data_IF_615218841448
#
_entry.id   IF_615218841448
#
_cell.length_a   1.000
_cell.length_b   1.000
_cell.length_c   1.000
_cell.angle_alpha   90.00
_cell.angle_beta   90.00
_cell.angle_gamma   90.00
#
_symmetry.space_group_name_H-M   'P 1'
#
loop_
_entity.id
_entity.type
_entity.pdbx_description
1 polymer ?
#
# COMPACT_ATOMS: atom_id res chain seq x y z
N UNK A 1 16.13 9.29 -4.70
CA UNK A 1 14.66 9.54 -5.47
C UNK A 1 14.69 8.42 -5.82
N UNK A 2 15.56 7.78 -7.15
CA UNK A 2 15.19 6.07 -7.90
C UNK A 2 14.84 5.24 -7.10
N UNK A 3 15.79 4.94 -6.09
CA UNK A 3 15.47 3.99 -5.16
C UNK A 3 13.89 4.04 -4.58
N UNK A 4 13.61 4.96 -4.08
CA UNK A 4 11.95 4.97 -3.82
C UNK A 4 11.34 4.70 -4.74
N UNK A 5 11.57 4.87 -5.89
CA UNK A 5 10.64 4.82 -6.83
C UNK A 5 10.23 3.64 -7.48
N UNK A 6 11.49 2.77 -7.54
CA UNK A 6 11.86 2.05 -8.07
C UNK A 6 11.48 0.07 -6.55
N UNK A 7 11.48 0.67 -6.10
CA UNK A 7 10.60 0.01 -4.45
C UNK A 7 9.27 0.40 -4.31
N UNK A 8 8.65 1.45 -4.67
CA UNK A 8 6.98 1.69 -4.47
C UNK A 8 6.37 1.40 -5.47
N UNK A 9 7.41 1.54 -6.49
CA UNK A 9 6.53 1.14 -8.55
C UNK A 9 6.38 -0.08 -8.23
N UNK A 10 7.86 -0.96 -8.37
CA UNK A 10 8.55 -2.27 -9.09
C UNK A 10 8.20 -2.78 -8.08
N UNK A 11 8.10 -3.35 -6.39
CA UNK A 11 7.43 -3.82 -5.18
C UNK A 11 6.34 -3.41 -5.35
N UNK A 12 5.87 -2.43 -4.42
CA UNK A 12 4.38 -2.25 -3.79
C UNK A 12 3.49 -2.16 -4.57
N UNK A 13 3.97 -1.12 -5.44
CA UNK A 13 2.55 -0.81 -6.49
C UNK A 13 2.01 -2.78 -7.57
N UNK A 14 3.13 -2.97 -7.84
CA UNK A 14 2.75 -4.29 -8.55
C UNK A 14 2.11 -5.31 -7.52
N UNK A 15 2.74 -5.67 -6.14
CA UNK A 15 1.96 -6.53 -5.46
C UNK A 15 0.29 -5.85 -5.24
N UNK A 16 0.35 -4.77 -4.90
CA UNK A 16 -0.84 -4.36 -4.52
C UNK A 16 -1.96 -4.51 -6.08
N UNK A 17 -1.70 -3.80 -7.23
CA UNK A 17 -2.53 -3.93 -8.54
C UNK A 17 -2.49 -5.96 -8.84
N UNK A 18 -1.24 -6.75 -8.69
CA UNK A 18 -1.39 -8.30 -8.78
C UNK A 18 -2.41 -8.88 -7.72
N UNK A 19 -2.53 -8.32 -6.22
CA UNK A 19 -3.27 -8.52 -5.41
C UNK A 19 -5.15 -8.04 -5.42
N UNK A 20 -4.84 -6.79 -6.32
CA UNK A 20 -6.49 -6.21 -6.58
C UNK A 20 -7.39 -7.54 -7.46
N UNK A 21 -5.98 -7.50 -8.40
CA UNK A 21 -6.37 -8.79 -9.34
C UNK A 21 -7.23 -9.85 -8.84
N UNK A 22 -7.03 -10.46 -7.74
CA UNK A 22 -8.05 -11.61 -7.00
C UNK A 22 -9.05 -10.97 -6.24
N UNK A 23 -8.88 -10.08 -5.00
CA UNK A 23 -9.42 -9.68 -4.00
C UNK A 23 -10.80 -8.78 -4.83
N UNK A 24 -10.58 -8.29 -5.81
CA UNK A 24 -11.87 -6.74 -6.27
C UNK A 24 -12.69 -7.99 -6.60
N UNK A 25 -12.55 -9.35 -7.58
CA UNK A 25 -13.97 -9.89 -7.95
C UNK A 25 -14.77 -10.77 -6.80
N UNK A 26 -13.75 -10.79 -5.57
CA UNK A 26 -14.14 -11.37 -3.95
C UNK A 26 -15.44 -10.52 -3.80
N UNK A 27 -14.41 -9.39 -3.00
CA UNK A 27 -15.20 -8.36 -2.73
C UNK A 27 -16.26 -7.96 -3.34
N UNK A 28 -16.15 -7.72 -4.43
CA UNK A 28 -17.30 -7.34 -5.48
C UNK A 28 -18.45 -8.48 -5.41
N UNK A 29 -18.22 -9.34 -5.72
CA UNK A 29 -18.58 -10.55 -5.85
C UNK A 29 -19.41 -10.49 -7.38
N UNK A 30 -18.27 -10.36 -8.01
CA UNK A 30 -18.77 -9.62 -9.94
C UNK A 30 -17.28 -10.00 -10.17
N UNK A 31 -17.57 -10.73 -11.85
CA UNK A 31 -16.30 -10.76 -12.57
C UNK A 31 -15.88 -9.32 -12.94
N UNK A 32 -14.09 -9.35 -13.16
CA UNK A 32 -13.68 -8.16 -14.12
C UNK A 32 -14.05 -7.53 -15.21
N UNK A 33 -13.92 -6.34 -15.34
CA UNK A 33 -14.61 -5.47 -16.10
C UNK A 33 -13.75 -6.14 -17.84
N UNK A 34 -12.69 -6.42 -17.25
CA UNK A 34 -11.46 -6.85 -18.81
C UNK A 34 -10.26 -7.01 -17.82
N UNK A 35 -10.56 -8.91 -17.40
CA UNK A 35 -9.69 -9.37 -16.68
C UNK A 35 -8.31 -8.97 -17.62
N UNK A 36 -8.07 -9.51 -18.95
CA UNK A 36 -6.78 -9.48 -19.74
C UNK A 36 -6.06 -8.10 -19.97
N UNK A 37 -6.41 -6.78 -19.46
CA UNK A 37 -6.05 -5.65 -19.36
C UNK A 37 -4.68 -5.26 -17.88
N UNK A 38 -5.08 -6.48 -17.59
CA UNK A 38 -3.87 -6.67 -16.01
C UNK A 38 -2.60 -7.11 -16.54
N UNK A 39 -2.65 -7.69 -17.72
CA UNK A 39 -1.39 -8.23 -18.66
C UNK A 39 -0.41 -7.19 -18.91
N UNK A 40 -1.00 -6.18 -19.51
CA UNK A 40 -0.57 -5.09 -19.73
C UNK A 40 0.42 -4.37 -18.77
N UNK A 41 -0.12 -4.29 -17.70
CA UNK A 41 -0.02 -3.33 -16.27
C UNK A 41 1.79 -3.90 -15.82
N UNK A 42 1.48 -4.86 -15.66
CA UNK A 42 3.21 -5.41 -15.51
C UNK A 42 3.90 -4.98 -15.91
N UNK A 43 4.14 -5.02 -17.59
CA UNK A 43 5.28 -4.74 -18.11
C UNK A 43 5.28 -3.18 -18.60
N UNK A 44 4.52 -2.69 -18.57
CA UNK A 44 4.41 -0.86 -18.75
C UNK A 44 5.29 -0.58 -17.24
N UNK A 45 4.41 -0.79 -16.21
CA UNK A 45 4.87 -0.67 -14.37
C UNK A 45 6.59 -1.04 -14.69
N UNK A 46 6.88 -2.19 -14.93
CA UNK A 46 9.01 -2.04 -14.76
C UNK A 46 9.23 -1.41 -15.84
N UNK A 47 9.11 -1.19 -17.24
CA UNK A 47 9.45 -0.64 -18.24
C UNK A 47 9.23 1.20 -17.30
N UNK A 48 8.18 1.76 -17.41
CA UNK A 48 8.06 2.92 -16.83
C UNK A 48 9.07 3.18 -14.97
N UNK A 49 9.21 2.28 -14.16
CA UNK A 49 9.88 2.42 -12.73
C UNK A 49 11.37 2.34 -13.25
N UNK A 50 12.21 1.40 -14.32
CA UNK A 50 13.20 1.54 -14.67
C UNK A 50 13.72 2.70 -15.54
N UNK A 51 12.85 3.24 -15.96
CA UNK A 51 13.11 4.43 -16.84
C UNK A 51 13.12 5.87 -15.76
N UNK A 52 11.77 6.13 -14.71
CA UNK A 52 12.11 6.66 -13.63
C UNK A 52 13.71 6.49 -12.85
N UNK A 53 13.97 5.82 -12.32
CA UNK A 53 15.37 5.00 -11.49
C UNK A 53 16.27 5.47 -12.27
N UNK A 54 16.37 5.35 -13.53
CA UNK A 54 17.59 6.17 -14.21
C UNK A 54 17.41 7.58 -14.40
N UNK A 55 15.97 8.07 -14.49
CA UNK A 55 15.79 9.37 -15.11
C UNK A 55 16.12 10.37 -13.75
N UNK A 56 16.38 9.74 -12.72
CA UNK A 56 16.62 10.67 -11.41
C UNK A 56 18.38 11.12 -11.61
N UNK A 57 19.24 10.44 -12.61
CA UNK A 57 20.36 10.52 -13.25
C UNK A 57 20.17 10.97 -14.46
N UNK A 58 19.53 10.94 -15.45
CA UNK A 58 19.49 11.45 -16.93
C UNK A 58 17.88 12.21 -17.11
N UNK A 59 17.69 13.03 -16.54
CA UNK A 59 16.16 13.77 -16.04
C UNK A 59 15.55 14.06 -17.30
N UNK A 60 15.55 13.79 -18.27
CA UNK A 60 15.21 13.77 -19.59
C UNK A 60 13.99 13.00 -20.11
N UNK A 61 14.63 11.41 -18.96
CA UNK A 61 13.64 10.26 -18.80
C UNK A 61 12.95 10.34 -18.14
N UNK A 62 12.53 11.18 -16.94
CA UNK A 62 11.75 11.26 -15.88
C UNK A 62 10.24 11.18 -16.63
N UNK A 63 10.10 12.43 -17.82
CA UNK A 63 8.61 12.24 -17.93
C UNK A 63 8.08 11.39 -18.86
N UNK A 64 9.15 10.40 -19.78
CA UNK A 64 9.06 9.40 -20.59
C UNK A 64 8.61 8.22 -19.66
N UNK A 65 8.52 8.19 -18.09
CA UNK A 65 8.65 6.96 -17.40
C UNK A 65 7.26 7.16 -16.82
N UNK A 66 7.38 8.94 -16.50
CA UNK A 66 6.12 9.31 -15.86
C UNK A 66 4.83 8.67 -16.61
N UNK A 67 4.80 9.14 -18.11
CA UNK A 67 3.85 9.16 -19.19
C UNK A 67 3.52 7.29 -19.23
N UNK A 68 4.39 6.59 -18.74
CA UNK A 68 4.43 4.75 -19.05
C UNK A 68 3.87 4.43 -18.24
N UNK A 69 3.94 5.06 -17.01
CA UNK A 69 3.36 4.63 -15.39
C UNK A 69 1.95 5.69 -15.49
N UNK A 70 2.20 6.40 -16.26
CA UNK A 70 0.32 7.00 -15.84
C UNK A 70 -0.64 6.12 -17.37
N UNK A 71 -0.26 5.20 -17.98
CA UNK A 71 -0.52 4.39 -18.95
C UNK A 71 -1.11 3.31 -18.42
N UNK A 72 -0.24 2.76 -17.57
CA UNK A 72 -0.27 1.67 -16.52
C UNK A 72 -1.26 2.03 -15.48
N UNK A 73 -1.42 2.97 -15.13
CA UNK A 73 -2.24 3.44 -14.27
C UNK A 73 -3.73 3.65 -14.65
N UNK A 74 -3.71 4.57 -15.37
CA UNK A 74 -5.15 4.49 -16.26
C UNK A 74 -6.19 3.35 -16.78
N UNK A 75 -5.10 2.20 -17.51
CA UNK A 75 -5.53 0.95 -17.06
C UNK A 75 -6.69 0.19 -16.12
N UNK A 76 -5.43 0.23 -14.86
CA UNK A 76 -6.13 -0.32 -13.47
C UNK A 76 -6.99 0.45 -13.03
N UNK A 77 -6.79 2.05 -13.44
CA UNK A 77 -7.80 2.74 -12.79
C UNK A 77 -9.13 2.60 -13.03
N UNK A 78 -9.15 2.75 -14.37
CA UNK A 78 -10.32 2.35 -15.44
C UNK A 78 -10.87 0.76 -15.36
N UNK A 79 -10.43 -0.37 -15.20
CA UNK A 79 -10.64 -1.80 -14.62
C UNK A 79 -11.44 -1.24 -13.80
N UNK A 80 -11.02 -0.97 -12.48
CA UNK A 80 -11.52 -1.11 -11.07
C UNK A 80 -12.58 -0.19 -10.86
N UNK A 81 -12.78 1.07 -11.76
CA UNK A 81 -14.13 1.55 -11.85
C UNK A 81 -15.26 0.79 -12.91
N UNK A 82 -14.86 0.62 -13.67
CA UNK A 82 -16.14 -0.15 -14.37
C UNK A 82 -16.58 -1.71 -13.96
N UNK A 83 -15.47 -2.08 -13.32
CA UNK A 83 -16.02 -3.54 -12.50
C UNK A 83 -17.27 -3.02 -11.11
N UNK A 84 -16.52 -1.91 -10.26
CA UNK A 84 -17.17 -1.31 -9.38
C UNK A 84 -18.68 -0.91 -10.15
N UNK A 85 -18.68 -0.13 -11.14
CA UNK A 85 -20.02 -0.19 -11.52
C UNK A 85 -20.91 -0.90 -11.94
N UNK A 86 -20.80 -2.53 -11.54
CA UNK A 86 -21.67 -3.74 -12.11
C UNK A 86 -22.25 -3.63 -10.88
N UNK A 87 -22.04 -3.46 -9.35
CA UNK A 87 -22.34 -3.30 -8.04
C UNK A 87 -23.15 -2.69 -7.82
N UNK A 88 -24.49 -2.78 -7.28
CA UNK A 88 -25.59 -1.44 -7.00
C UNK A 88 -25.38 -0.69 -5.52
N UNK A 89 -24.54 -1.23 -4.46
CA UNK A 89 -24.15 -0.72 -3.58
C UNK A 89 -23.01 -0.87 -3.35
N UNK A 90 -22.18 0.31 -2.40
CA UNK A 90 -21.10 -0.33 -1.68
C UNK A 90 -20.72 -0.06 -0.48
N UNK A 91 -20.16 -1.01 -0.19
CA UNK A 91 -19.78 -1.36 1.30
C UNK A 91 -18.24 -0.12 1.58
N UNK A 92 -17.81 -0.40 3.15
CA UNK A 92 -16.49 0.71 3.49
C UNK A 92 -15.78 0.07 2.10
N UNK A 93 -15.20 -1.16 2.42
CA UNK A 93 -14.28 -2.09 1.48
C UNK A 93 -14.07 -1.14 0.32
N UNK A 94 -15.05 -1.49 -0.78
CA UNK A 94 -15.65 -0.83 -1.95
C UNK A 94 -15.54 0.77 -2.48
N UNK A 95 -15.90 1.33 -0.99
CA UNK A 95 -16.14 2.67 -1.13
C UNK A 95 -14.21 3.20 -1.03
N UNK A 96 -13.43 2.63 0.50
CA UNK A 96 -12.32 2.79 0.28
C UNK A 96 -11.16 2.85 -0.78
N UNK A 97 -11.53 1.37 -1.89
CA UNK A 97 -10.91 1.29 -2.67
C UNK A 97 -11.25 2.05 -4.09
N UNK A 98 -12.38 2.57 -4.14
CA UNK A 98 -12.72 3.67 -4.96
C UNK A 98 -11.90 5.03 -4.26
N UNK A 99 -12.22 5.33 -3.16
CA UNK A 99 -11.16 6.64 -3.03
C UNK A 99 -9.57 6.70 -3.35
N UNK A 100 -9.17 5.06 -2.65
CA UNK A 100 -7.38 5.04 -2.56
C UNK A 100 -7.26 5.17 -4.35
N UNK A 101 -8.28 4.79 -5.37
CA UNK A 101 -7.88 4.75 -6.36
C UNK A 101 -8.11 6.36 -7.62
N UNK A 102 -9.30 7.52 -7.13
CA UNK A 102 -9.14 8.58 -7.12
C UNK A 102 -8.18 9.30 -6.35
N UNK A 103 -7.49 9.10 -5.53
CA UNK A 103 -6.04 9.39 -4.71
C UNK A 103 -4.97 9.16 -5.77
N UNK A 104 -4.84 7.45 -6.13
CA UNK A 104 -3.51 7.85 -7.05
C UNK A 104 -3.74 8.19 -8.18
N UNK A 105 -4.88 8.40 -9.29
CA UNK A 105 -5.12 9.27 -10.41
C UNK A 105 -4.51 10.38 -9.71
N UNK A 106 -4.82 11.31 -9.02
CA UNK A 106 -4.25 12.54 -8.78
C UNK A 106 -2.85 12.65 -8.47
N UNK A 107 -2.59 11.82 -7.63
CA UNK A 107 -0.83 11.39 -7.12
C UNK A 107 -0.07 10.94 -8.29
N UNK A 108 -0.40 10.52 -9.15
CA UNK A 108 0.43 10.15 -10.52
C UNK A 108 0.36 11.52 -11.70
N UNK A 109 -0.91 12.25 -11.52
CA UNK A 109 -0.43 13.31 -12.29
C UNK A 109 0.50 14.81 -11.55
N UNK A 110 0.40 14.79 -10.57
CA UNK A 110 1.24 15.81 -9.31
C UNK A 110 2.57 15.25 -9.97
N UNK A 111 2.72 13.86 -9.98
CA UNK A 111 3.97 13.23 -10.01
C UNK A 111 4.67 13.52 -11.52
N UNK A 112 3.62 13.20 -12.33
CA UNK A 112 4.15 13.62 -14.05
C UNK A 112 4.58 14.99 -13.99
N UNK A 113 3.50 16.02 -13.36
CA UNK A 113 3.87 17.44 -13.98
C UNK A 113 5.31 17.86 -12.51
N UNK A 114 5.72 17.37 -11.40
CA UNK A 114 7.58 17.08 -11.12
C UNK A 114 7.86 16.55 -11.68
N UNK A 115 7.69 16.10 -12.76
CA UNK A 115 8.89 14.56 -13.64
C UNK A 115 9.05 15.49 -15.33
N UNK A 116 8.08 16.51 -15.45
CA UNK A 116 8.61 17.63 -16.78
C UNK A 116 9.21 19.15 -16.23
N UNK A 117 8.75 18.91 -14.51
CA UNK A 117 9.52 20.35 -13.67
C UNK A 117 11.10 20.37 -13.97
N UNK A 118 11.29 18.24 -13.25
CA UNK A 118 12.66 18.37 -13.14
C UNK A 118 13.61 18.14 -14.28
N UNK A 119 13.03 17.78 -15.33
CA UNK A 119 13.43 17.84 -16.98
C UNK A 119 13.62 19.19 -17.52
N UNK A 120 13.37 20.14 -16.95
CA UNK A 120 13.61 21.51 -17.31
C UNK A 120 12.07 21.62 -18.32
N UNK A 121 11.40 21.28 -18.76
CA UNK A 121 10.23 21.24 -19.55
C UNK A 121 8.89 22.71 -18.98
N UNK A 122 9.02 22.76 -17.79
CA UNK A 122 7.72 23.65 -17.40
C UNK A 122 8.46 23.75 -15.96
N UNK A 123 8.01 25.30 -15.40
CA UNK A 123 8.74 26.22 -14.38
C UNK A 123 7.35 25.58 -13.27
N UNK A 124 7.64 24.62 -12.12
CA UNK A 124 6.61 24.05 -10.88
C UNK A 124 7.43 24.34 -9.19
N UNK A 125 6.70 24.72 -9.06
CA UNK A 125 7.49 24.38 -7.63
C UNK A 125 7.39 22.77 -6.99
N UNK A 126 8.55 22.22 -7.36
CA UNK A 126 8.71 20.98 -7.10
C UNK A 126 8.31 20.51 -5.18
N UNK A 127 8.63 21.56 -4.58
CA UNK A 127 8.46 20.86 -3.07
C UNK A 127 7.05 20.89 -2.63
N UNK A 128 6.40 22.12 -2.72
CA UNK A 128 5.18 22.15 -3.10
C UNK A 128 3.99 20.85 -3.55
N UNK A 129 4.36 20.65 -4.66
CA UNK A 129 4.15 19.46 -5.30
C UNK A 129 4.45 17.65 -4.92
N UNK A 130 5.36 17.70 -4.16
CA UNK A 130 5.86 16.89 -3.96
C UNK A 130 5.10 16.36 -2.13
N UNK A 131 5.20 17.54 -1.27
CA UNK A 131 4.09 17.19 -0.40
C UNK A 131 2.58 16.80 -0.43
N UNK A 132 2.32 17.20 -1.82
CA UNK A 132 1.06 16.98 -2.08
C UNK A 132 0.60 15.30 -2.62
N UNK A 133 2.20 14.96 -3.30
CA UNK A 133 2.26 14.09 -4.23
C UNK A 133 2.29 12.46 -3.03
N UNK A 134 2.86 12.78 -2.61
CA UNK A 134 3.47 11.81 -0.89
C UNK A 134 2.34 11.60 -0.13
N UNK A 135 1.35 12.65 0.09
CA UNK A 135 0.14 12.72 0.44
C UNK A 135 -1.07 11.58 -0.58
N UNK A 136 -1.17 12.39 -1.34
CA UNK A 136 -2.11 11.32 -2.24
C UNK A 136 -1.28 9.96 -2.38
N UNK A 137 -0.36 9.85 -2.45
CA UNK A 137 0.00 8.27 -3.29
C UNK A 137 0.05 7.00 -1.94
N UNK A 138 1.21 7.89 -0.65
CA UNK A 138 1.85 6.97 0.42
C UNK A 138 -0.01 6.85 1.25
N UNK A 139 -0.32 7.81 1.55
CA UNK A 139 -1.59 7.92 2.63
C UNK A 139 -2.74 8.03 1.76
N UNK A 140 -2.90 8.72 0.76
CA UNK A 140 -4.23 8.37 -0.15
C UNK A 140 -4.53 6.86 -0.33
N UNK A 141 -3.31 6.50 -1.08
CA UNK A 141 -3.31 5.37 -1.94
C UNK A 141 -2.89 3.88 -0.91
N UNK A 142 -1.59 3.78 -0.69
CA UNK A 142 -0.71 2.62 -0.67
C UNK A 142 -1.62 2.58 0.61
N UNK A 143 -1.34 3.14 1.69
CA UNK A 143 -1.94 3.15 2.91
C UNK A 143 -3.81 3.26 3.21
N UNK A 144 -4.27 3.93 2.75
CA UNK A 144 -6.21 3.57 2.43
C UNK A 144 -5.94 2.25 2.03
N UNK A 145 -5.34 1.62 0.60
CA UNK A 145 -5.99 0.38 0.26
C UNK A 145 -5.31 -0.87 1.64
N UNK A 146 -3.92 -0.72 1.69
CA UNK A 146 -4.18 -1.57 3.39
C UNK A 146 -5.36 -1.66 4.21
N UNK A 147 -5.82 -0.18 4.37
CA UNK A 147 -6.88 -0.10 5.95
C UNK A 147 -7.78 -0.80 4.97
N UNK A 148 -8.44 -0.56 3.57
CA UNK A 148 -9.54 -1.14 3.44
C UNK A 148 -9.77 -2.89 3.49
N UNK A 149 -8.18 -3.78 2.43
CA UNK A 149 -8.16 -4.54 2.71
C UNK A 149 -7.67 -5.53 3.95
N UNK A 150 -7.46 -4.49 5.19
CA UNK A 150 -7.55 -5.27 6.41
C UNK A 150 -8.76 -5.84 7.15
N UNK A 151 -9.46 -6.08 6.74
CA UNK A 151 -11.13 -6.02 7.65
C UNK A 151 -11.07 -7.40 6.44
N UNK A 152 -10.60 -7.80 5.36
CA UNK A 152 -10.82 -8.69 4.63
C UNK A 152 -9.39 -9.87 5.16
N UNK A 153 -8.80 -9.46 4.71
CA UNK A 153 -7.55 -10.24 4.96
C UNK A 153 -7.31 -10.59 6.53
N UNK A 154 -7.06 -9.75 7.32
CA UNK A 154 -6.69 -9.68 8.84
C UNK A 154 -7.80 -11.35 9.27
N UNK A 155 -9.13 -10.73 9.25
CA UNK A 155 -10.16 -11.74 9.54
C UNK A 155 -9.89 -12.96 9.26
N UNK A 156 -9.84 -12.97 7.45
CA UNK A 156 -9.61 -14.11 6.89
C UNK A 156 -8.56 -14.81 7.41
N UNK A 157 -7.16 -14.54 7.27
CA UNK A 157 -6.18 -15.45 8.13
C UNK A 157 -6.08 -15.92 9.71
N UNK A 158 -6.61 -14.68 10.35
CA UNK A 158 -6.86 -15.16 12.06
C UNK A 158 -8.09 -15.59 12.40
N UNK A 159 -9.15 -16.10 11.42
CA UNK A 159 -10.66 -16.11 12.09
C UNK A 159 -11.05 -15.16 12.85
N UNK A 160 -11.29 -14.31 12.75
CA UNK A 160 -11.43 -12.98 13.33
C UNK A 160 -13.45 -12.65 13.36
N UNK A 161 -14.12 -12.85 14.34
CA UNK A 161 -15.76 -12.53 13.79
C UNK A 161 -15.70 -11.24 14.98
N UNK A 162 -16.93 -10.80 14.72
CA UNK A 162 -17.80 -10.08 15.77
C UNK A 162 -17.11 -8.38 16.18
N UNK A 163 -16.09 -8.49 15.22
CA UNK A 163 -15.30 -6.64 15.86
C UNK A 163 -16.29 -5.59 15.17
N UNK A 164 -16.32 -4.79 15.42
CA UNK A 164 -16.72 -3.41 15.22
C UNK A 164 -16.08 -2.37 13.87
N UNK A 165 -16.91 -2.03 12.98
CA UNK A 165 -16.35 -2.02 11.75
C UNK A 165 -16.22 0.13 12.29
N UNK A 166 -16.78 0.94 12.91
CA UNK A 166 -16.82 2.21 13.13
C UNK A 166 -15.23 2.82 13.19
N UNK A 167 -14.78 1.72 14.28
CA UNK A 167 -13.08 2.26 14.11
C UNK A 167 -12.15 2.56 12.96
N UNK A 168 -12.95 1.83 11.76
CA UNK A 168 -11.94 1.57 10.50
C UNK A 168 -12.73 2.85 9.87
N UNK A 169 -13.99 2.80 10.01
CA UNK A 169 -14.93 4.18 9.23
C UNK A 169 -14.09 5.32 9.43
N UNK A 170 -14.35 5.19 10.94
CA UNK A 170 -13.66 6.81 11.57
C UNK A 170 -12.14 7.56 10.95
N UNK A 171 -11.62 5.99 10.87
CA UNK A 171 -9.55 5.93 10.63
C UNK A 171 -9.59 6.74 8.81
N UNK A 172 -10.49 5.82 7.95
CA UNK A 172 -10.61 5.75 7.07
C UNK A 172 -10.53 7.44 6.48
N UNK A 173 -11.70 7.56 7.06
CA UNK A 173 -12.22 8.83 6.82
C UNK A 173 -11.29 10.35 7.35
N UNK A 174 -11.21 10.21 8.61
CA UNK A 174 -9.87 11.06 8.99
C UNK A 174 -8.77 10.94 7.89
N UNK A 175 -8.29 9.59 7.68
CA UNK A 175 -6.81 9.86 6.68
C UNK A 175 -7.16 10.50 5.09
N UNK A 176 -8.50 9.89 4.83
CA UNK A 176 -9.10 11.33 3.43
C UNK A 176 -8.99 12.52 4.31
N UNK A 177 -9.58 13.10 5.12
CA UNK A 177 -9.48 14.47 5.44
C UNK A 177 -7.76 14.94 5.26
N UNK A 178 -7.37 14.20 5.91
CA UNK A 178 -5.65 14.58 5.93
C UNK A 178 -5.10 14.42 4.49
N UNK A 179 -5.62 13.69 4.09
CA UNK A 179 -5.11 13.65 2.46
C UNK A 179 -5.44 15.16 1.87
N UNK A 180 -6.94 15.36 1.84
CA UNK A 180 -7.35 16.47 1.33
C UNK A 180 -6.81 18.02 2.04
N UNK A 181 -6.65 17.93 3.16
CA UNK A 181 -5.75 19.10 3.67
C UNK A 181 -4.64 19.55 3.11
N UNK A 182 -3.89 18.40 2.97
CA UNK A 182 -2.65 18.68 2.68
C UNK A 182 -2.31 18.89 1.39
N UNK A 183 -3.76 18.50 0.69
CA UNK A 183 -3.07 18.83 -0.91
C UNK A 183 -3.40 20.18 -1.13
N UNK A 184 -4.70 20.76 -0.30
CA UNK A 184 -4.85 22.14 -0.25
C UNK A 184 -3.59 22.88 0.22
N UNK A 185 -3.44 22.08 1.26
CA UNK A 185 -2.30 23.20 1.85
C UNK A 185 -0.86 23.58 0.87
N UNK A 186 -1.20 22.83 -0.41
CA UNK A 186 0.26 22.37 -1.56
C UNK A 186 -0.57 23.38 -1.91
N UNK A 187 -1.85 23.76 -2.51
CA UNK A 187 -2.29 24.30 -3.68
C UNK A 187 -2.52 25.85 -3.41
N UNK A 188 -2.86 25.86 -1.53
CA UNK A 188 -3.12 27.81 -1.00
C UNK A 188 -2.03 27.59 -0.12
N UNK A 189 -0.77 27.36 -0.22
CA UNK A 189 0.33 27.31 0.61
C UNK A 189 0.16 27.53 1.94
N UNK A 190 -0.68 26.98 2.83
CA UNK A 190 -1.44 27.29 4.24
C UNK A 190 -0.47 26.36 4.73
N UNK A 191 0.03 26.74 5.58
CA UNK A 191 0.92 26.37 7.00
C UNK A 191 -0.20 25.27 7.83
N UNK A 192 -1.76 26.03 7.99
CA UNK A 192 -2.19 25.47 8.99
C UNK A 192 -2.94 24.69 8.60
N UNK A 193 -3.41 24.10 7.34
CA UNK A 193 -3.83 23.37 6.94
C UNK A 193 -3.08 22.38 6.28
N UNK A 194 -1.74 22.30 6.92
CA UNK A 194 -0.66 21.21 6.45
C UNK A 194 -0.84 20.89 7.93
N UNK A 195 -0.37 21.39 8.77
CA UNK A 195 -0.58 20.75 10.24
C UNK A 195 -1.51 20.13 10.68
N UNK A 196 -3.10 20.75 10.44
CA UNK A 196 -4.44 20.19 10.64
C UNK A 196 -4.41 18.80 9.78
N UNK A 197 -3.85 18.63 8.93
CA UNK A 197 -3.83 17.22 7.77
C UNK A 197 -2.32 16.16 8.78
N UNK A 198 -1.62 16.48 9.34
CA UNK A 198 -0.55 15.67 9.83
C UNK A 198 -1.26 15.36 10.70
N UNK A 199 -2.11 16.40 11.39
CA UNK A 199 -2.91 15.79 12.97
C UNK A 199 -3.97 14.82 12.64
N UNK A 200 -4.86 15.40 11.76
CA UNK A 200 -5.93 14.17 11.18
C UNK A 200 -5.59 12.81 10.78
N UNK A 201 -4.26 13.22 10.13
CA UNK A 201 -3.93 11.50 9.46
C UNK A 201 -2.80 10.86 10.77
N UNK A 202 -2.24 11.58 12.04
CA UNK A 202 -2.14 10.65 13.25
C UNK A 202 -3.05 10.34 14.38
N UNK A 203 -4.06 10.72 14.18
CA UNK A 203 -5.17 10.55 14.91
C UNK A 203 -5.53 9.18 14.34
N UNK A 204 -5.77 9.65 12.40
CA UNK A 204 -6.59 8.07 11.47
C UNK A 204 -5.79 7.16 12.27
N UNK A 205 -4.47 7.27 11.89
CA UNK A 205 -3.98 6.07 12.01
C UNK A 205 -3.43 5.39 13.67
N UNK A 206 -3.53 6.18 14.58
CA UNK A 206 -4.18 5.66 16.05
C UNK A 206 -5.37 4.94 16.08
N UNK A 207 -6.59 5.53 15.71
CA UNK A 207 -7.68 4.76 15.65
C UNK A 207 -8.01 3.81 14.89
N UNK A 208 -7.08 3.52 13.77
CA UNK A 208 -6.84 2.47 12.96
C UNK A 208 -5.92 1.61 13.77
N UNK A 209 -4.75 2.19 14.60
CA UNK A 209 -4.06 1.18 15.26
C UNK A 209 -5.41 0.26 16.13
N UNK A 210 -6.46 0.60 17.10
CA UNK A 210 -7.08 0.41 17.86
C UNK A 210 -8.45 -0.49 16.84
N UNK A 211 -8.33 -0.28 15.77
CA UNK A 211 -8.97 -1.63 14.84
C UNK A 211 -8.26 -2.58 14.93
N UNK A 212 -6.96 -2.60 14.40
CA UNK A 212 -6.34 -3.65 14.77
C UNK A 212 -5.83 -4.71 15.51
N UNK A 213 -5.82 -3.90 16.71
CA UNK A 213 -6.45 -4.83 18.10
C UNK A 213 -7.58 -5.42 18.27
N UNK A 214 -8.84 -4.61 18.52
CA UNK A 214 -9.48 -5.63 17.95
C UNK A 214 -9.79 -6.84 17.49
N UNK A 215 -9.53 -6.38 15.94
CA UNK A 215 -9.12 -7.56 15.11
C UNK A 215 -8.31 -9.04 15.31
N UNK A 216 -6.93 -8.45 16.01
CA UNK A 216 -6.13 -9.24 16.59
C UNK A 216 -6.99 -10.00 17.55
N UNK A 217 -7.52 -9.24 18.76
CA UNK A 217 -8.11 -9.93 19.96
C UNK A 217 -8.84 -10.81 20.05
N UNK A 218 -9.76 -10.37 19.02
CA UNK A 218 -10.88 -11.22 18.50
C UNK A 218 -10.91 -12.58 17.56
N UNK A 219 -9.38 -12.76 17.41
CA UNK A 219 -9.37 -13.60 16.25
C UNK A 219 -9.29 -15.21 16.93
N UNK A 220 -9.90 -16.65 16.49
CA UNK A 220 -10.19 -17.51 16.76
C UNK A 220 -8.57 -18.39 16.45
N UNK A 221 -7.50 -18.29 15.76
CA UNK A 221 -6.28 -18.75 15.46
C UNK A 221 -5.61 -18.00 16.04
N UNK A 222 -4.90 -18.92 17.10
CA UNK A 222 -3.99 -17.66 17.96
C UNK A 222 -2.29 -18.63 17.48
N UNK A 223 -2.18 -19.44 16.63
CA UNK A 223 -0.83 -19.91 15.86
C UNK A 223 -0.36 -18.37 15.55
N UNK A 224 1.23 -18.29 15.47
CA UNK A 224 2.16 -17.43 15.18
C UNK A 224 3.01 -17.95 14.50
N UNK A 225 2.56 -17.92 13.08
CA UNK A 225 3.16 -18.84 11.50
C UNK A 225 3.92 -17.56 11.00
N UNK A 226 4.72 -17.56 10.26
CA UNK A 226 5.60 -16.46 9.43
C UNK A 226 4.32 -14.70 9.22
N UNK A 227 3.37 -15.53 8.59
CA UNK A 227 2.68 -14.39 8.15
C UNK A 227 2.40 -13.41 9.60
N UNK A 228 1.65 -14.17 10.23
CA UNK A 228 1.52 -13.11 11.94
C UNK A 228 2.86 -12.80 12.32
N UNK A 229 4.15 -13.65 11.99
CA UNK A 229 5.34 -12.66 12.35
C UNK A 229 5.68 -11.54 11.72
N UNK A 230 5.10 -11.50 10.64
CA UNK A 230 5.71 -10.49 9.56
C UNK A 230 4.47 -9.17 9.78
N UNK A 231 3.34 -9.61 10.11
CA UNK A 231 2.77 -8.66 10.63
C UNK A 231 2.95 -7.71 11.90
N UNK A 232 2.78 -8.25 12.86
CA UNK A 232 3.51 -7.69 14.15
C UNK A 232 4.84 -7.24 14.13
N UNK A 233 5.74 -7.75 13.07
CA UNK A 233 6.81 -6.71 12.82
C UNK A 233 6.77 -5.55 12.15
N UNK A 234 5.40 -5.63 11.15
CA UNK A 234 5.05 -4.99 10.61
C UNK A 234 4.08 -3.30 10.85
N UNK A 235 3.32 -3.90 11.96
CA UNK A 235 2.52 -2.97 12.65
C UNK A 235 3.64 -2.56 13.67
N UNK A 236 4.23 -2.39 14.23
CA UNK A 236 5.06 -2.33 15.30
C UNK A 236 6.38 -1.22 14.71
N UNK A 237 6.76 -1.36 13.47
CA UNK A 237 7.44 -0.83 12.33
C UNK A 237 6.26 0.44 12.23
N UNK A 238 5.04 0.68 11.56
CA UNK A 238 4.62 1.58 11.41
C UNK A 238 4.07 2.55 12.96
N UNK A 239 4.11 1.78 13.95
CA UNK A 239 4.28 2.50 15.14
C UNK A 239 5.24 3.46 15.22
N UNK A 240 6.54 3.11 15.61
CA UNK A 240 7.47 3.36 15.70
C UNK A 240 7.83 4.53 14.19
N UNK A 241 7.69 4.58 13.26
CA UNK A 241 7.37 5.41 12.26
C UNK A 241 6.61 6.57 12.64
N UNK A 242 5.29 6.35 13.20
CA UNK A 242 4.38 7.43 13.89
C UNK A 242 5.00 8.32 14.68
N UNK A 243 5.55 7.33 15.32
CA UNK A 243 6.70 8.16 16.97
C UNK A 243 7.36 8.64 16.06
N UNK A 244 8.24 8.24 15.58
CA UNK A 244 9.44 9.03 15.20
C UNK A 244 8.88 10.07 14.44
N UNK A 245 8.06 10.04 13.66
CA UNK A 245 7.47 11.43 12.68
C UNK A 245 6.77 12.75 13.51
N UNK A 246 6.21 12.60 14.51
CA UNK A 246 5.53 13.36 15.54
C UNK A 246 6.77 13.71 16.12
N UNK A 247 7.91 13.05 16.81
CA UNK A 247 9.19 13.65 17.18
C UNK A 247 9.64 14.54 16.32
N UNK A 248 9.56 13.70 15.11
CA UNK A 248 10.45 14.97 14.61
C UNK A 248 9.70 16.06 14.09
N UNK A 249 8.58 16.31 14.42
CA UNK A 249 7.85 17.72 14.22
C UNK A 249 8.14 18.77 15.43
N UNK A 250 8.47 18.01 16.67
CA UNK A 250 8.94 18.37 18.29
C UNK A 250 10.49 19.37 17.74
N UNK A 251 11.57 18.25 17.50
CA UNK A 251 12.85 18.24 17.50
C UNK A 251 13.18 19.21 16.57
N UNK A 252 12.63 18.55 15.04
CA UNK A 252 13.38 19.22 14.17
C UNK A 252 14.63 18.37 13.83
N UNK A 253 14.87 17.40 13.88
CA UNK A 253 16.02 16.60 13.94
C UNK A 253 15.70 15.60 12.55
N UNK A 254 16.22 16.05 11.34
CA UNK A 254 16.27 15.51 10.20
C UNK A 254 16.61 13.74 10.77
N UNK A 255 17.92 13.27 11.03
CA UNK A 255 17.59 11.80 11.27
C UNK A 255 16.05 11.64 11.59
N UNK A 256 15.39 11.70 12.61
CA UNK A 256 13.90 11.18 12.93
C UNK A 256 13.20 11.20 11.71
N UNK A 257 13.40 12.10 11.17
CA UNK A 257 12.74 12.08 9.43
C UNK A 257 12.73 11.06 8.88
N UNK A 258 13.88 10.11 7.96
CA UNK A 258 14.47 9.71 7.45
C UNK A 258 14.47 7.93 8.76
N UNK A 259 14.67 7.89 9.44
CA UNK A 259 13.92 7.18 10.08
C UNK A 259 12.84 6.28 10.36
N UNK A 260 11.80 7.56 10.39
CA UNK A 260 10.12 7.54 10.37
C UNK A 260 10.26 6.86 9.04
N UNK A 261 10.66 7.48 7.88
CA UNK A 261 10.27 7.10 6.30
C UNK A 261 11.08 5.17 6.01
N UNK A 262 12.11 5.18 6.80
CA UNK A 262 12.94 3.84 6.63
C UNK A 262 11.50 2.78 7.01
N UNK A 263 11.25 2.85 8.45
CA UNK A 263 10.67 1.68 9.02
C UNK A 263 9.39 2.03 8.53
N UNK A 264 8.50 2.84 7.54
CA UNK A 264 7.50 3.14 7.12
C UNK A 264 7.51 2.36 6.14
N UNK A 265 8.21 2.38 4.81
CA UNK A 265 8.94 1.48 3.63
C UNK A 265 9.58 0.74 3.74
N UNK A 266 10.43 -0.15 4.73
CA UNK A 266 10.89 -1.31 4.76
C UNK A 266 10.58 -2.47 6.15
N UNK A 267 10.04 -1.46 7.22
CA UNK A 267 9.53 -1.80 8.52
C UNK A 267 7.85 -2.47 8.27
N UNK A 268 6.91 -1.28 7.78
CA UNK A 268 5.77 -1.51 7.39
C UNK A 268 5.76 -1.91 5.98
N UNK A 269 5.64 -1.16 5.01
CA UNK A 269 5.15 -1.97 3.54
C UNK A 269 5.86 -3.32 3.35
N UNK A 270 7.22 -3.81 3.16
CA UNK A 270 7.74 -4.73 2.99
C UNK A 270 7.45 -5.51 3.91
N UNK A 271 6.84 -5.51 5.05
CA UNK A 271 6.83 -7.02 5.98
C UNK A 271 4.85 -7.14 6.02
N UNK A 272 4.41 -6.16 5.73
CA UNK A 272 2.63 -6.40 5.55
C UNK A 272 2.35 -6.94 4.31
N UNK A 273 3.75 -6.48 3.32
CA UNK A 273 3.42 -7.70 1.82
C UNK A 273 3.51 -8.43 1.90
N UNK A 274 4.94 -8.52 2.41
CA UNK A 274 5.69 -9.92 2.36
C UNK A 274 4.74 -10.92 3.27
N UNK A 275 4.47 -10.65 4.55
CA UNK A 275 3.65 -11.44 5.39
C UNK A 275 2.19 -11.86 4.33
N UNK A 276 1.24 -10.92 3.56
CA UNK A 276 0.23 -11.45 2.49
C UNK A 276 0.94 -12.41 1.61
N UNK A 277 1.97 -12.52 0.70
CA UNK A 277 2.77 -13.22 0.11
C UNK A 277 2.49 -14.71 0.33
N UNK A 278 3.05 -14.52 1.92
CA UNK A 278 3.16 -16.01 2.14
C UNK A 278 1.60 -16.72 2.20
N UNK A 279 0.46 -16.10 2.23
CA UNK A 279 -0.89 -16.97 2.42
C UNK A 279 -1.08 -16.97 0.90
N UNK A 280 -1.18 -15.49 0.36
CA UNK A 280 -1.53 -15.63 -0.96
C UNK A 280 -0.74 -16.18 -2.56
N UNK A 281 0.71 -16.19 -2.28
CA UNK A 281 0.91 -16.99 -3.69
C UNK A 281 0.84 -18.55 -3.06
N UNK A 282 0.60 -19.31 -1.40
CA UNK A 282 0.71 -20.45 -1.77
C UNK A 282 -0.60 -21.20 -1.94
N UNK A 283 -1.70 -20.03 -1.55
CA UNK A 283 -2.89 -20.50 -2.27
C UNK A 283 -3.41 -20.32 -3.48
N UNK A 284 -2.84 -19.53 -4.23
CA UNK A 284 -2.91 -19.85 -5.93
C UNK A 284 -1.85 -20.93 -6.55
N UNK A 285 -1.40 -20.97 -6.22
CA UNK A 285 -0.10 -22.64 -6.21
C UNK A 285 -0.76 -23.86 -6.19
N UNK A 286 -1.34 -23.50 -4.94
CA UNK A 286 -2.14 -24.65 -4.52
C UNK A 286 -3.81 -25.18 -5.31
N UNK A 287 -4.45 -23.66 -5.43
CA UNK A 287 -5.67 -23.60 -6.46
C UNK A 287 -5.26 -24.15 -7.70
N UNK A 288 -4.79 -23.77 -7.86
CA UNK A 288 -4.40 -24.23 -9.78
C UNK A 288 -3.70 -25.45 -9.71
N UNK A 289 -3.04 -25.66 -8.89
CA UNK A 289 -2.13 -27.29 -9.07
C UNK A 289 -2.81 -28.86 -8.35
N UNK A 290 -3.54 -28.05 -7.59
CA UNK A 290 -3.76 -29.23 -6.57
C UNK A 290 -5.41 -29.42 -6.10
N UNK A 291 -6.30 -28.44 -6.17
CA UNK A 291 -7.85 -28.52 -6.00
C UNK A 291 -8.01 -29.51 -6.92
N UNK A 292 -7.64 -29.72 -8.32
CA UNK A 292 -8.67 -30.56 -8.99
C UNK A 292 -8.43 -32.21 -8.79
N UNK A 293 -7.60 -32.26 -7.74
CA UNK A 293 -6.85 -33.75 -7.17
C UNK A 293 -7.50 -33.93 -6.26
N UNK A 294 -8.36 -33.42 -5.41
CA UNK A 294 -8.78 -33.56 -4.14
C UNK A 294 -9.50 -34.30 -4.38
N UNK A 295 -9.65 -35.68 -3.70
CA UNK A 295 -10.67 -36.58 -3.93
C UNK A 295 -10.61 -37.98 -4.47
N UNK A 296 -9.30 -37.53 -5.66
CA UNK A 296 -8.79 -38.24 -6.51
C UNK A 296 -7.03 -38.73 -5.52
N UNK A 297 -6.28 -38.14 -4.85
CA UNK A 297 -5.07 -38.49 -4.53
C UNK A 297 -5.07 -37.98 -3.18
N UNK A 298 -4.18 -38.49 -2.44
CA UNK A 298 -3.29 -37.26 -1.08
C UNK A 298 -3.06 -36.19 -2.00
N UNK A 299 -3.46 -34.64 -1.70
CA UNK A 299 -2.26 -33.06 -2.37
C UNK A 299 -2.18 -32.85 -0.47
N UNK A 300 -1.16 -31.88 -0.52
CA UNK A 300 -0.40 -31.42 0.52
C UNK A 300 -1.56 -30.72 1.45
N UNK A 301 -1.19 -29.89 2.28
CA UNK A 301 -1.85 -29.04 2.82
C UNK A 301 -1.05 -27.61 2.36
N UNK A 302 -2.40 -26.32 2.56
CA UNK A 302 -1.89 -25.28 2.17
C UNK A 302 -0.45 -24.70 3.42
N UNK A 303 -0.13 -25.58 4.63
CA UNK A 303 1.08 -25.27 5.32
C UNK A 303 2.44 -25.56 4.60
N UNK A 304 1.94 -26.93 4.29
CA UNK A 304 3.33 -27.98 3.63
C UNK A 304 4.28 -26.77 2.73
N UNK A 305 2.92 -26.20 2.20
CA UNK A 305 3.47 -25.04 0.46
C UNK A 305 4.84 -23.88 0.85
N UNK A 306 4.87 -23.73 2.20
CA UNK A 306 5.70 -23.02 2.42
C UNK A 306 7.27 -23.25 3.24
N UNK A 307 8.85 -23.43 3.52
CA UNK A 307 9.39 -23.77 3.68
C UNK A 307 9.95 -23.30 4.69
N UNK A 308 9.70 -23.82 5.74
CA UNK A 308 9.50 -22.60 6.98
C UNK A 308 11.01 -22.57 7.23
N UNK A 309 12.04 -23.27 7.10
CA UNK A 309 13.56 -22.58 7.39
C UNK A 309 13.99 -21.07 6.76
N UNK A 310 13.83 -21.27 5.43
CA UNK A 310 13.97 -20.39 4.30
C UNK A 310 12.69 -19.05 4.61
N UNK A 311 11.71 -19.43 5.04
CA UNK A 311 10.69 -17.94 5.36
C UNK A 311 11.10 -17.48 6.66
N UNK A 312 11.84 -18.33 7.62
CA UNK A 312 12.17 -17.85 8.81
C UNK A 312 13.47 -16.65 8.59
N UNK A 313 14.52 -17.84 8.14
CA UNK A 313 15.35 -16.77 7.83
C UNK A 313 15.38 -15.52 7.01
N UNK A 314 14.73 -15.40 5.91
CA UNK A 314 14.11 -14.22 5.36
C UNK A 314 13.69 -13.32 6.48
N UNK A 315 12.54 -13.31 7.29
CA UNK A 315 12.20 -12.66 8.13
C UNK A 315 13.24 -11.94 9.47
N UNK A 316 13.89 -12.86 9.66
CA UNK A 316 15.32 -12.64 10.72
C UNK A 316 15.62 -11.60 10.21
N UNK A 317 16.89 -12.04 8.91
CA UNK A 317 17.63 -11.25 8.16
C UNK A 317 17.17 -9.69 7.90
N UNK A 318 16.25 -9.69 6.82
CA UNK A 318 15.04 -8.58 6.72
C UNK A 318 14.88 -7.85 7.76
N UNK A 319 14.29 -8.18 9.04
CA UNK A 319 14.08 -7.72 10.59
C UNK A 319 15.37 -7.48 11.34
N UNK A 320 16.31 -7.71 11.06
CA UNK A 320 17.56 -7.18 11.86
C UNK A 320 17.52 -6.47 11.02
N UNK A 321 17.94 -6.30 9.25
CA UNK A 321 18.35 -5.44 8.56
C UNK A 321 17.80 -3.80 8.62
N UNK A 322 16.68 -4.17 8.90
CA UNK A 322 15.64 -2.91 8.89
C UNK A 322 16.19 -2.76 10.28
N UNK A 323 16.24 -2.80 11.42
CA UNK A 323 16.47 -2.71 12.60
C UNK A 323 18.01 -1.89 12.92
N UNK A 324 18.70 -2.59 12.16
CA UNK A 324 20.19 -2.26 12.26
C UNK A 324 20.59 -1.12 11.29
N UNK A 325 19.49 -0.55 10.09
CA UNK A 325 19.77 0.71 9.73
C UNK A 325 19.29 1.96 9.80
N UNK A 326 17.97 1.20 10.84
CA UNK A 326 17.41 2.18 11.75
C UNK A 326 17.86 2.54 12.69
N UNK A 327 18.58 2.30 13.83
CA UNK A 327 19.93 2.54 15.06
C UNK A 327 21.35 3.83 14.43
#
# INVERSE_FOLDING_TARGET
LGFVHLFLLGFVMMIIFGAMAQLVPVILEVGHFGVELFYAIWPLLAIGALLMAFGFSYPMLLPFGGVVVLIAMMIFVMEIFLTIKKVKKLNLVMGSMLIANIFLFFGVIFGLFMALGYAGMVSVDIDTLLRAHVFLVIMGYVMLTIMGLSVVLLPMFGLSHGFSMKPLERAITLVCLAVLSVVFSSLFESTLLEYFGYLLAAVGLFIYFYFIKTVYETRARKEIDIYAKSLIFSYFSLLASLVLGLTYLLVNYEPLLLTSAWMLFFGFFSFVITGHIYKIIPFLVWFERFSPLVGKQKVPMLADMVPIKSSSAQFYFSAVGVVVIAA
#
